data_IF_920939252168
#
_entry.id   IF_920939252168
#
_cell.length_a   1.000
_cell.length_b   1.000
_cell.length_c   1.000
_cell.angle_alpha   90.00
_cell.angle_beta   90.00
_cell.angle_gamma   90.00
#
_symmetry.space_group_name_H-M   'P 1'
#
loop_
_entity.id
_entity.type
_entity.pdbx_description
1 polymer ?
#
# COMPACT_ATOMS: atom_id res chain seq x y z
N UNK A 1 11.23 16.95 -10.77
CA UNK A 1 10.21 15.70 -10.10
C UNK A 1 9.26 17.16 -8.80
N UNK A 2 7.90 16.99 -9.10
CA UNK A 2 7.04 17.39 -8.40
C UNK A 2 6.36 16.54 -7.55
N UNK A 3 6.43 17.04 -6.28
CA UNK A 3 5.92 16.11 -4.76
C UNK A 3 4.30 16.61 -4.60
N UNK A 4 3.19 15.62 -4.72
CA UNK A 4 2.33 16.17 -4.39
C UNK A 4 1.81 15.56 -3.08
N UNK A 5 1.14 16.21 -2.49
CA UNK A 5 0.66 16.31 -1.07
C UNK A 5 -0.75 15.99 -1.01
N UNK A 6 -1.47 15.33 -0.05
CA UNK A 6 -3.30 15.44 -0.31
C UNK A 6 -3.11 16.02 1.10
N UNK A 7 -4.18 16.88 1.71
CA UNK A 7 -4.19 16.98 3.08
C UNK A 7 -5.96 16.77 3.87
N UNK A 8 -6.39 16.29 5.10
CA UNK A 8 -7.34 16.31 5.37
C UNK A 8 -7.88 17.70 5.84
N UNK A 9 -8.96 17.80 6.33
CA UNK A 9 -9.64 19.09 6.70
C UNK A 9 -9.45 19.41 7.62
N UNK A 10 -9.24 18.77 8.99
CA UNK A 10 -8.95 19.35 10.45
C UNK A 10 -7.64 19.33 11.17
N UNK A 11 -6.47 18.47 10.38
CA UNK A 11 -5.46 18.52 10.97
C UNK A 11 -4.32 19.79 10.31
N UNK A 12 -5.13 20.73 9.15
CA UNK A 12 -4.85 21.19 8.06
C UNK A 12 -3.85 22.22 8.56
N UNK A 13 -3.65 22.83 9.38
CA UNK A 13 -2.99 24.08 9.71
C UNK A 13 -1.71 23.84 9.82
N UNK A 14 -1.40 22.76 10.50
CA UNK A 14 0.55 22.82 10.79
C UNK A 14 1.07 21.97 10.05
N UNK A 15 0.25 20.73 9.67
CA UNK A 15 0.98 19.56 8.85
C UNK A 15 1.48 20.09 7.57
N UNK A 16 0.70 20.14 6.98
CA UNK A 16 0.96 21.15 5.24
C UNK A 16 1.84 22.10 4.99
N UNK A 17 1.30 23.13 6.16
CA UNK A 17 2.38 24.43 6.82
C UNK A 17 4.06 23.63 6.67
N UNK A 18 4.05 22.98 7.76
CA UNK A 18 5.40 22.12 7.80
C UNK A 18 5.79 21.49 6.40
N UNK A 19 5.47 20.37 6.13
CA UNK A 19 5.93 19.86 4.68
C UNK A 19 5.81 21.03 4.05
N UNK A 20 5.27 22.35 3.44
CA UNK A 20 5.43 23.24 2.27
C UNK A 20 6.51 23.67 2.69
N UNK A 21 6.82 24.40 4.28
CA UNK A 21 8.21 24.76 4.66
C UNK A 21 9.30 23.95 4.00
N UNK A 22 9.40 22.73 4.56
CA UNK A 22 10.32 21.79 3.91
C UNK A 22 10.50 21.70 2.77
N UNK A 23 9.32 22.00 1.53
CA UNK A 23 9.59 21.14 0.02
C UNK A 23 9.98 22.75 0.11
N UNK A 24 9.86 23.91 0.62
CA UNK A 24 10.04 24.95 0.16
C UNK A 24 11.86 25.63 0.20
N UNK A 25 12.45 24.90 1.22
CA UNK A 25 13.53 25.08 1.81
C UNK A 25 14.59 23.88 1.23
N UNK A 26 13.82 23.12 0.62
CA UNK A 26 14.80 21.80 -0.03
C UNK A 26 14.82 21.87 -1.57
N UNK A 27 14.04 23.32 -2.06
CA UNK A 27 13.68 23.59 -3.46
C UNK A 27 13.27 22.75 -4.31
N UNK A 28 12.13 21.76 -3.54
CA UNK A 28 10.99 20.98 -4.11
C UNK A 28 10.02 21.58 -4.69
N UNK A 29 9.77 21.38 -5.91
CA UNK A 29 8.25 21.65 -6.55
C UNK A 29 7.27 21.27 -5.73
N UNK A 30 6.52 21.34 -5.53
CA UNK A 30 5.36 21.09 -4.64
C UNK A 30 4.03 21.15 -5.12
N UNK A 31 2.77 20.83 -5.18
CA UNK A 31 1.41 21.28 -5.04
C UNK A 31 0.58 20.88 -3.96
N UNK A 32 -0.21 21.50 -3.32
CA UNK A 32 -1.35 21.19 -1.92
C UNK A 32 -2.59 21.39 -2.52
N UNK A 33 -3.22 20.22 -2.58
CA UNK A 33 -4.69 19.80 -3.20
C UNK A 33 -5.46 20.31 -2.07
N UNK A 34 -6.21 20.82 -1.83
CA UNK A 34 -7.71 20.91 -0.77
C UNK A 34 -8.53 20.03 -1.77
N UNK A 35 -8.92 18.92 -0.96
CA UNK A 35 -10.56 18.03 -0.90
C UNK A 35 -11.27 18.26 0.40
N UNK A 36 -12.35 18.55 0.14
CA UNK A 36 -13.43 17.63 1.54
C UNK A 36 -13.67 16.52 1.27
N UNK A 37 -12.70 15.38 1.90
CA UNK A 37 -13.30 14.01 1.95
C UNK A 37 -13.89 13.46 2.71
N UNK A 38 -13.99 13.90 3.71
CA UNK A 38 -14.38 13.98 4.35
C UNK A 38 -16.22 13.79 4.95
N UNK A 39 -16.53 15.04 4.16
CA UNK A 39 -18.08 15.15 4.33
C UNK A 39 -18.68 14.06 2.89
N UNK A 40 -18.25 13.92 2.20
CA UNK A 40 -18.32 12.70 0.80
C UNK A 40 -18.46 11.20 1.51
N UNK A 41 -17.39 11.56 2.71
CA UNK A 41 -17.49 9.88 3.46
C UNK A 41 -18.47 9.53 3.98
N UNK A 42 -18.65 10.60 5.14
CA UNK A 42 -20.15 10.71 5.85
C UNK A 42 -21.17 10.79 5.73
N UNK A 43 -21.56 11.20 4.20
CA UNK A 43 -22.91 11.36 3.52
C UNK A 43 -23.13 10.24 3.07
N UNK A 44 -21.92 9.84 2.37
CA UNK A 44 -22.41 8.11 1.63
C UNK A 44 -22.56 7.09 2.16
N UNK A 45 -22.15 7.27 3.44
CA UNK A 45 -21.39 5.75 4.16
C UNK A 45 -22.85 5.14 4.80
N UNK A 46 -23.71 4.08 4.61
CA UNK A 46 -25.09 3.05 5.65
C UNK A 46 -23.95 3.14 6.55
N UNK A 47 -24.92 3.02 7.94
CA UNK A 47 -24.45 2.91 9.20
C UNK A 47 -23.58 1.75 9.77
N UNK A 48 -23.07 0.86 8.42
CA UNK A 48 -22.37 0.13 9.21
C UNK A 48 -20.84 -0.17 8.32
N UNK A 49 -20.55 0.41 7.15
CA UNK A 49 -19.62 0.40 5.94
C UNK A 49 -18.65 0.70 6.86
N UNK A 50 -17.22 0.75 6.25
CA UNK A 50 -16.09 1.11 6.44
C UNK A 50 -15.70 2.35 5.65
N UNK A 51 -15.56 3.65 6.34
CA UNK A 51 -14.49 4.50 6.36
C UNK A 51 -13.62 4.38 5.17
N UNK A 52 -12.42 3.71 5.67
CA UNK A 52 -11.24 3.74 5.18
C UNK A 52 -11.20 3.31 3.42
N UNK A 53 -12.42 2.16 3.22
CA UNK A 53 -12.02 1.87 1.61
C UNK A 53 -12.90 3.13 0.81
N UNK A 54 -14.01 4.03 0.69
CA UNK A 54 -14.23 4.50 0.15
C UNK A 54 -13.32 5.55 0.03
N UNK A 55 -12.67 6.35 1.56
CA UNK A 55 -11.50 7.24 1.64
C UNK A 55 -10.59 6.78 0.24
N UNK A 56 -9.35 5.74 1.01
CA UNK A 56 -8.84 5.60 0.08
C UNK A 56 -9.28 5.56 -1.26
N UNK A 57 -10.11 5.13 -1.96
CA UNK A 57 -10.67 5.20 -3.57
C UNK A 57 -10.65 6.55 -3.70
N UNK A 58 -11.35 7.49 -3.17
CA UNK A 58 -11.31 8.84 -3.74
C UNK A 58 -9.73 9.27 -3.65
N UNK A 59 -9.30 9.36 -2.94
CA UNK A 59 -8.18 9.65 -2.40
C UNK A 59 -6.88 9.51 -3.84
N UNK A 60 -6.87 8.06 -4.18
CA UNK A 60 -6.50 7.54 -5.43
C UNK A 60 -6.74 8.09 -6.97
N UNK A 61 -8.69 8.28 -6.44
CA UNK A 61 -8.90 9.17 -7.79
C UNK A 61 -8.31 10.59 -7.89
N UNK A 62 -7.88 10.97 -6.85
CA UNK A 62 -7.77 12.17 -6.90
C UNK A 62 -6.05 12.06 -7.30
N UNK A 63 -5.24 11.61 -6.78
CA UNK A 63 -3.78 11.48 -7.09
C UNK A 63 -3.85 11.12 -8.97
N UNK A 64 -4.12 10.01 -9.19
CA UNK A 64 -4.67 9.59 -10.59
C UNK A 64 -4.77 11.17 -11.21
N UNK A 65 -5.87 12.02 -11.06
CA UNK A 65 -6.43 13.40 -11.69
C UNK A 65 -5.17 14.09 -11.89
N UNK A 66 -4.54 14.34 -10.74
CA UNK A 66 -3.63 15.09 -10.76
C UNK A 66 -2.25 14.87 -11.29
N UNK A 67 -2.01 13.71 -11.17
CA UNK A 67 -0.64 13.07 -12.11
C UNK A 67 -0.74 13.55 -13.81
N UNK A 68 -2.35 13.02 -14.60
CA UNK A 68 -3.07 13.40 -15.98
C UNK A 68 -2.53 15.12 -16.26
N UNK A 69 -3.43 15.80 -14.94
CA UNK A 69 -3.26 17.34 -14.92
C UNK A 69 -1.77 17.83 -14.74
N UNK A 70 -1.00 17.16 -13.93
CA UNK A 70 0.52 17.38 -14.24
C UNK A 70 1.34 16.93 -15.83
N UNK A 71 0.86 15.91 -16.08
CA UNK A 71 1.24 15.36 -17.46
C UNK A 71 2.41 14.01 -16.77
N UNK A 72 1.85 13.53 -15.53
CA UNK A 72 3.28 12.92 -15.07
C UNK A 72 2.63 11.39 -15.68
N UNK A 73 3.09 11.01 -16.14
CA UNK A 73 3.16 9.21 -16.53
C UNK A 73 3.24 8.01 -15.17
N UNK A 74 3.97 8.62 -13.82
CA UNK A 74 4.48 7.68 -12.59
C UNK A 74 3.55 8.51 -11.51
N UNK A 75 3.31 7.56 -10.80
CA UNK A 75 2.61 7.96 -9.15
C UNK A 75 3.69 7.37 -8.44
N UNK A 76 4.20 8.06 -7.54
CA UNK A 76 5.34 7.24 -6.61
C UNK A 76 4.95 7.27 -4.95
N UNK A 77 4.67 6.46 -4.54
CA UNK A 77 4.09 6.07 -3.30
C UNK A 77 5.25 5.39 -2.38
N UNK A 78 4.87 6.22 -0.96
CA UNK A 78 5.59 5.73 0.49
C UNK A 78 5.50 4.61 0.82
N UNK A 79 4.96 3.73 0.26
CA UNK A 79 4.42 2.51 1.14
C UNK A 79 5.67 1.72 0.95
N UNK A 80 5.75 0.80 2.08
CA UNK A 80 7.22 0.09 2.74
C UNK A 80 6.67 -1.21 3.35
N UNK A 81 7.65 -2.31 3.51
CA UNK A 81 7.77 -3.21 3.70
C UNK A 81 6.26 -3.87 4.54
N UNK A 82 6.41 -3.30 5.57
CA UNK A 82 5.11 -3.45 6.23
C UNK A 82 3.95 -3.49 6.06
N UNK A 83 3.67 -2.22 5.32
CA UNK A 83 2.38 -1.79 4.68
C UNK A 83 1.97 -3.02 3.43
N UNK A 84 2.59 -3.81 3.21
CA UNK A 84 2.98 -4.73 2.30
C UNK A 84 2.45 -6.08 2.88
N UNK A 85 2.91 -6.58 3.73
CA UNK A 85 2.55 -7.89 4.67
C UNK A 85 1.19 -7.36 5.58
N UNK A 86 0.99 -5.92 5.96
CA UNK A 86 -0.58 -5.36 6.68
C UNK A 86 -1.15 -6.06 5.82
N UNK A 87 -1.66 -5.59 3.84
CA UNK A 87 -1.90 -5.49 3.30
C UNK A 87 -2.06 -7.46 2.81
N UNK A 88 -1.46 -7.77 3.12
CA UNK A 88 -1.35 -9.52 2.26
C UNK A 88 -2.12 -10.18 3.53
N UNK A 89 -1.78 -9.69 4.66
CA UNK A 89 -2.63 -10.62 5.98
C UNK A 89 -3.96 -9.97 6.34
N UNK A 90 -4.09 -8.99 5.55
CA UNK A 90 -5.53 -8.24 5.27
C UNK A 90 -6.52 -9.00 4.68
N UNK A 91 -5.84 -9.09 3.44
CA UNK A 91 -6.67 -9.83 2.18
C UNK A 91 -6.59 -11.39 2.38
N UNK A 92 -5.69 -11.88 3.28
CA UNK A 92 -5.37 -13.46 3.68
C UNK A 92 -6.70 -13.76 4.30
N UNK A 93 -6.53 -13.04 5.63
CA UNK A 93 -7.67 -13.18 7.13
C UNK A 93 -9.13 -13.02 6.46
N UNK A 94 -9.34 -11.42 6.17
CA UNK A 94 -10.52 -11.16 5.72
C UNK A 94 -11.20 -11.00 4.43
N UNK A 95 -10.17 -11.16 3.29
CA UNK A 95 -10.36 -10.66 1.82
C UNK A 95 -10.73 -12.50 1.41
N UNK A 96 -10.32 -13.63 1.81
CA UNK A 96 -9.38 -14.61 1.39
C UNK A 96 -8.92 -14.59 0.22
N UNK A 97 -8.29 -13.97 -0.06
CA UNK A 97 -7.06 -14.01 -1.23
C UNK A 97 -5.69 -13.50 -1.02
N UNK A 98 -5.07 -14.36 -1.69
CA UNK A 98 -3.88 -14.13 -1.82
C UNK A 98 -3.15 -12.98 -2.63
N UNK A 99 -3.14 -12.01 -2.19
CA UNK A 99 -3.01 -10.80 -2.57
C UNK A 99 -2.04 -9.37 -1.66
N UNK A 100 -1.38 -8.84 -2.43
CA UNK A 100 -0.67 -7.36 -1.24
C UNK A 100 -0.73 -6.49 -2.49
N UNK A 101 0.33 -5.37 -2.25
CA UNK A 101 0.10 -4.12 -2.74
C UNK A 101 1.76 -4.57 -3.49
N UNK A 102 1.73 -4.40 -5.08
CA UNK A 102 3.08 -5.00 -5.92
C UNK A 102 3.78 -3.66 -5.77
N UNK A 103 5.11 -3.90 -6.09
CA UNK A 103 6.23 -2.73 -6.18
C UNK A 103 5.88 -1.30 -7.03
N UNK A 104 5.15 -2.07 -8.46
CA UNK A 104 4.75 -1.44 -9.73
C UNK A 104 3.82 -2.22 -10.42
N UNK A 105 2.83 -1.14 -10.92
CA UNK A 105 1.47 -1.92 -10.97
C UNK A 105 0.58 -0.53 -12.11
N UNK A 106 0.10 -0.61 -12.86
CA UNK A 106 -0.32 0.21 -13.96
C UNK A 106 -1.76 0.38 -13.14
N UNK A 107 -2.20 1.38 -13.17
CA UNK A 107 -4.09 1.70 -12.90
C UNK A 107 -5.04 0.72 -14.06
N UNK A 108 -6.03 1.01 -13.33
CA UNK A 108 -7.37 0.45 -14.19
C UNK A 108 -7.19 1.02 -15.29
N UNK A 109 -7.09 2.12 -15.61
CA UNK A 109 -7.33 2.86 -16.79
C UNK A 109 -5.84 2.37 -18.25
N UNK A 110 -5.03 2.06 -17.54
CA UNK A 110 -3.70 1.86 -17.97
C UNK A 110 -2.53 3.17 -18.30
N UNK A 111 -2.66 4.07 -17.64
CA UNK A 111 -2.38 5.59 -18.57
C UNK A 111 -1.49 5.77 -16.89
N UNK A 112 -1.20 5.39 -16.14
CA UNK A 112 -0.83 5.81 -14.91
C UNK A 112 0.18 4.36 -14.17
N UNK A 113 1.10 4.92 -13.87
CA UNK A 113 2.09 3.69 -13.56
C UNK A 113 2.50 3.75 -11.66
N UNK A 114 1.37 2.86 -11.27
CA UNK A 114 1.79 3.36 -9.63
C UNK A 114 3.10 2.53 -9.24
N UNK A 115 4.04 3.01 -8.58
CA UNK A 115 5.55 2.67 -8.08
C UNK A 115 5.30 3.05 -6.52
N UNK A 116 6.47 1.87 -5.98
CA UNK A 116 6.48 2.16 -4.63
C UNK A 116 7.80 1.58 -4.48
N UNK A 117 9.25 2.41 -4.09
CA UNK A 117 10.33 2.29 -4.17
C UNK A 117 10.80 1.30 -3.25
N UNK A 118 9.74 2.08 -1.84
CA UNK A 118 10.39 1.41 -0.53
C UNK A 118 9.57 -0.06 -0.24
N UNK A 119 9.02 -0.92 -1.23
CA UNK A 119 8.44 -1.82 -1.19
C UNK A 119 9.13 -2.97 -0.29
N UNK A 120 10.75 -2.78 0.08
CA UNK A 120 11.21 -4.07 0.29
C UNK A 120 12.02 -2.90 2.14
N UNK A 121 12.06 -1.73 1.52
CA UNK A 121 12.64 -0.96 2.91
C UNK A 121 11.79 -1.31 4.72
N UNK A 122 12.59 -1.38 5.87
CA UNK A 122 12.06 -1.20 6.41
C UNK A 122 11.29 -0.24 7.42
N UNK A 123 10.19 -0.43 7.65
CA UNK A 123 9.47 0.78 8.64
C UNK A 123 10.49 1.49 9.38
N UNK A 124 11.39 0.39 10.41
CA UNK A 124 11.74 1.05 11.53
C UNK A 124 13.08 1.53 11.02
N UNK A 125 13.50 1.27 9.87
CA UNK A 125 14.81 2.20 9.09
C UNK A 125 14.48 3.61 8.36
N UNK A 126 13.20 3.50 8.03
CA UNK A 126 12.25 4.79 7.07
C UNK A 126 11.91 5.46 8.57
N UNK A 127 11.81 5.19 9.79
CA UNK A 127 11.22 5.81 10.89
C UNK A 127 12.82 6.55 11.87
N UNK A 128 13.50 5.59 11.51
CA UNK A 128 15.41 6.23 11.80
C UNK A 128 15.44 7.45 10.97
N UNK A 129 15.06 7.21 9.82
CA UNK A 129 15.97 8.12 8.57
C UNK A 129 14.86 9.46 9.12
N UNK A 130 13.21 9.40 8.86
CA UNK A 130 12.61 10.37 9.01
C UNK A 130 13.17 11.24 10.58
N UNK A 131 13.23 10.58 11.24
CA UNK A 131 13.59 11.53 12.64
C UNK A 131 14.97 12.28 12.16
N UNK A 132 15.75 11.29 11.69
CA UNK A 132 17.42 12.05 11.74
C UNK A 132 16.84 13.49 10.68
N UNK A 133 15.92 13.63 9.70
CA UNK A 133 15.79 14.16 8.82
C UNK A 133 14.45 15.34 9.52
N UNK A 134 14.21 15.10 10.47
CA UNK A 134 13.02 16.29 11.40
C UNK A 134 11.90 15.89 10.40
N UNK A 135 11.79 15.05 9.69
CA UNK A 135 10.23 15.53 8.56
C UNK A 135 9.22 15.50 9.70
N UNK A 136 8.20 16.29 9.41
CA UNK A 136 7.04 16.48 10.12
C UNK A 136 6.00 15.49 9.41
N UNK A 137 5.90 14.38 10.33
CA UNK A 137 5.04 13.20 10.50
C UNK A 137 3.15 13.48 11.64
N UNK A 138 2.64 13.26 10.23
CA UNK A 138 1.41 13.85 11.17
C UNK A 138 0.78 12.19 11.46
N UNK A 139 0.40 12.00 12.72
CA UNK A 139 -0.55 10.80 13.38
C UNK A 139 -1.86 10.51 12.18
N UNK A 140 -1.60 9.21 12.00
CA UNK A 140 -2.88 8.79 10.99
C UNK A 140 -4.00 7.93 12.42
N UNK A 141 -4.60 8.73 13.09
CA UNK A 141 -5.61 8.35 14.17
C UNK A 141 -6.91 8.69 14.23
N UNK A 142 -7.01 9.86 13.05
CA UNK A 142 -7.98 11.03 12.94
C UNK A 142 -9.20 9.98 13.01
N UNK A 143 -9.95 8.81 12.09
CA UNK A 143 -10.82 8.65 11.96
C UNK A 143 -11.24 7.31 12.86
N UNK A 144 -10.97 6.50 13.56
CA UNK A 144 -10.98 5.52 14.26
C UNK A 144 -12.17 4.44 13.83
N UNK A 145 -11.74 4.35 12.33
CA UNK A 145 -12.22 3.41 11.63
C UNK A 145 -12.11 1.75 11.95
N UNK A 146 -12.81 0.83 11.71
CA UNK A 146 -12.50 -0.48 12.02
C UNK A 146 -11.52 -0.95 11.53
N UNK A 147 -11.16 -0.64 9.78
CA UNK A 147 -10.48 -0.74 9.20
C UNK A 147 -9.03 -0.52 9.60
N UNK A 148 -8.77 0.87 10.80
CA UNK A 148 -7.51 1.22 11.26
C UNK A 148 -7.56 0.35 12.40
N UNK A 149 -8.34 -0.24 13.12
CA UNK A 149 -8.11 -1.35 13.86
C UNK A 149 -7.90 -2.71 13.41
N UNK A 150 -7.77 -3.03 12.36
CA UNK A 150 -8.11 -4.46 11.97
C UNK A 150 -6.36 -4.42 11.40
N UNK A 151 -5.98 -2.74 10.59
CA UNK A 151 -4.48 -3.07 10.14
C UNK A 151 -3.96 -2.88 11.91
N UNK A 152 -4.22 -2.50 12.57
CA UNK A 152 -3.46 -2.71 14.03
C UNK A 152 -3.14 -3.78 14.23
N UNK A 153 -4.63 -4.71 14.22
CA UNK A 153 -3.99 -5.90 14.94
C UNK A 153 -3.16 -6.86 14.03
N UNK A 154 -2.87 -6.18 12.55
CA UNK A 154 -2.10 -7.38 11.74
C UNK A 154 -0.47 -6.57 12.08
N UNK A 155 -0.29 -5.60 11.77
CA UNK A 155 0.73 -4.75 12.72
C UNK A 155 1.34 -5.38 13.85
N UNK A 156 0.08 -5.40 15.25
CA UNK A 156 0.65 -6.08 16.39
C UNK A 156 1.11 -7.71 16.36
N UNK A 157 0.41 -8.60 15.14
CA UNK A 157 0.75 -9.56 15.38
C UNK A 157 1.48 -9.66 14.57
N UNK A 158 2.34 -8.85 13.33
CA UNK A 158 3.88 -8.95 12.74
C UNK A 158 4.82 -8.82 13.57
N UNK A 159 4.91 -7.71 14.49
CA UNK A 159 5.88 -7.45 15.30
C UNK A 159 5.76 -8.62 16.34
N UNK A 160 4.80 -9.22 16.90
CA UNK A 160 5.32 -10.60 17.89
C UNK A 160 5.55 -11.94 17.23
N UNK A 161 5.43 -11.59 15.92
CA UNK A 161 6.19 -13.16 15.17
C UNK A 161 7.37 -12.21 15.14
N UNK A 162 7.81 -11.09 14.97
CA UNK A 162 9.36 -10.76 14.31
C UNK A 162 10.14 -10.88 15.64
N UNK A 163 9.55 -10.43 16.94
CA UNK A 163 10.33 -10.58 18.40
C UNK A 163 10.34 -12.00 18.98
N UNK A 164 9.26 -13.14 18.37
CA UNK A 164 9.94 -14.17 18.88
C UNK A 164 10.56 -14.82 17.44
N UNK A 165 10.49 -14.63 16.23
CA UNK A 165 11.57 -15.29 15.50
C UNK A 165 11.93 -14.17 14.63
N UNK A 166 12.97 -13.49 14.73
CA UNK A 166 13.47 -12.36 14.27
C UNK A 166 14.25 -12.97 12.44
N UNK A 167 13.83 -12.05 11.80
CA UNK A 167 14.15 -11.83 10.05
C UNK A 167 13.20 -12.32 9.33
N UNK A 168 11.61 -12.78 10.29
CA UNK A 168 10.18 -13.42 9.43
C UNK A 168 9.60 -12.16 8.79
N UNK A 169 9.47 -11.17 9.20
CA UNK A 169 9.08 -10.03 7.82
C UNK A 169 9.93 -10.21 7.20
N UNK A 170 11.23 -10.12 6.85
CA UNK A 170 12.10 -10.63 5.59
C UNK A 170 12.16 -11.76 4.88
N UNK A 171 11.95 -12.53 5.40
CA UNK A 171 10.92 -14.13 4.81
C UNK A 171 9.53 -14.31 4.29
N UNK A 172 9.01 -13.72 4.69
CA UNK A 172 7.48 -13.75 4.40
C UNK A 172 7.41 -12.38 3.39
N UNK A 173 7.89 -11.13 2.98
CA UNK A 173 8.54 -10.60 1.68
C UNK A 173 8.82 -11.14 0.71
N UNK A 174 9.84 -11.99 0.80
CA UNK A 174 9.93 -13.11 -0.18
C UNK A 174 9.42 -13.97 -0.63
N UNK A 175 8.81 -14.85 0.62
CA UNK A 175 7.61 -15.64 0.39
C UNK A 175 6.81 -15.00 -1.36
N UNK A 176 6.31 -13.49 -1.07
CA UNK A 176 5.41 -13.39 -2.07
C UNK A 176 6.08 -13.15 -3.28
N UNK A 177 7.16 -12.63 -3.61
CA UNK A 177 8.11 -13.21 -4.61
C UNK A 177 8.45 -14.48 -4.81
N UNK A 178 8.27 -15.40 -4.33
CA UNK A 178 8.53 -16.84 -4.75
C UNK A 178 7.06 -18.01 -4.54
N UNK A 179 6.38 -17.62 -5.25
CA UNK A 179 4.73 -18.61 -5.50
C UNK A 179 5.07 -19.83 -6.25
N UNK A 180 4.42 -21.08 -5.97
CA UNK A 180 4.79 -21.66 -6.66
C UNK A 180 3.18 -22.41 -7.02
N UNK A 181 2.15 -21.90 -8.02
CA UNK A 181 1.05 -22.26 -8.52
C UNK A 181 1.40 -23.81 -8.28
N UNK A 182 1.25 -24.66 -8.89
CA UNK A 182 1.64 -26.29 -8.55
C UNK A 182 1.24 -26.50 -7.23
N UNK A 183 1.60 -25.75 -5.92
CA UNK A 183 1.56 -25.86 -4.74
C UNK A 183 0.32 -25.58 -4.12
N UNK A 184 -0.32 -23.88 -4.67
CA UNK A 184 -1.54 -23.58 -4.10
C UNK A 184 -2.96 -24.36 -4.95
N UNK A 185 -4.06 -24.01 -4.29
CA UNK A 185 -5.41 -24.68 -4.85
C UNK A 185 -6.22 -23.73 -6.17
N UNK A 186 -5.51 -23.03 -6.90
CA UNK A 186 -6.11 -22.20 -7.58
C UNK A 186 -6.18 -22.47 -9.08
N UNK A 187 -7.06 -23.00 -9.40
CA UNK A 187 -6.95 -23.56 -11.30
C UNK A 187 -7.40 -22.90 -12.27
N UNK A 188 -6.64 -21.37 -12.09
CA UNK A 188 -6.24 -20.09 -12.75
C UNK A 188 -5.26 -20.01 -13.20
N UNK A 189 -4.35 -20.38 -12.18
CA UNK A 189 -2.92 -20.32 -12.04
C UNK A 189 -2.26 -21.22 -12.58
N UNK A 190 -2.64 -22.90 -12.56
CA UNK A 190 -2.21 -23.76 -12.54
C UNK A 190 -3.17 -24.86 -13.23
N UNK A 191 -3.41 -25.64 -14.23
CA UNK A 191 -4.13 -26.20 -14.78
C UNK A 191 -4.20 -27.83 -14.47
N UNK A 192 -4.52 -28.04 -12.93
CA UNK A 192 -4.35 -29.47 -12.37
C UNK A 192 -5.61 -30.86 -13.30
N UNK A 193 -6.30 -30.19 -14.12
CA UNK A 193 -6.84 -31.19 -15.07
C UNK A 193 -6.23 -31.94 -15.71
N UNK A 194 -5.06 -30.88 -16.15
CA UNK A 194 -4.28 -31.42 -17.72
C UNK A 194 -3.32 -31.90 -17.11
N UNK A 195 -3.34 -32.94 -15.83
CA UNK A 195 -1.83 -33.66 -15.20
C UNK A 195 -2.30 -34.98 -15.87
N UNK A 196 -1.35 -35.16 -16.95
CA UNK A 196 -1.21 -36.97 -17.21
C UNK A 196 0.46 -36.92 -16.53
N UNK A 197 0.15 -38.35 -16.17
CA UNK A 197 1.41 -39.38 -15.76
C UNK A 197 2.27 -39.46 -16.99
N UNK A 198 1.59 -40.45 -18.13
CA UNK A 198 2.28 -40.02 -19.35
C UNK A 198 2.97 -39.19 -20.24
N UNK A 199 2.42 -37.76 -20.01
CA UNK A 199 3.54 -37.12 -20.25
C UNK A 199 4.74 -36.83 -19.52
N UNK A 200 4.67 -36.86 -18.10
CA UNK A 200 6.26 -36.91 -17.75
C UNK A 200 7.26 -37.40 -18.25
N UNK A 201 6.94 -39.01 -18.74
CA UNK A 201 7.65 -39.84 -18.81
C UNK A 201 8.32 -39.62 -20.50
N UNK A 202 7.98 -38.97 -21.47
CA UNK A 202 8.31 -38.74 -22.50
C UNK A 202 9.28 -37.13 -22.57
N UNK A 203 9.43 -36.17 -21.58
CA UNK A 203 10.48 -35.22 -21.30
C UNK A 203 11.83 -35.77 -21.11
N UNK A 204 12.08 -36.98 -20.19
CA UNK A 204 13.03 -37.40 -19.68
C UNK A 204 13.34 -38.25 -20.55
N UNK A 205 13.19 -38.66 -21.68
CA UNK A 205 13.42 -39.49 -22.64
C UNK A 205 13.97 -38.75 -23.62
N UNK A 206 13.87 -37.75 -23.59
CA UNK A 206 14.61 -36.78 -24.73
C UNK A 206 15.99 -36.28 -24.14
#
# INVERSE_FOLDING_TARGET
>A
ARQLELGFDFLEILGPFLARRRCHLSGIAHRIEYRDTYSIVTDKLAENSTYCSLCSRLRRGHLYRIAREEGCSALVLGHHREDILETFFMNLFHGGRLAAMPAKLLNDEGDVMVLRPLAYAAEADLSKFADAMRFPIIPCDLCGSQEGLQRNAMKAMLEEIEHRMPGRKDTMIRALTNVRPSHLLDRKLFDFAGLDVAALTREDAA
#
